data_IF_737102916138
#
_entry.id   IF_737102916138
#
_cell.length_a   1.000
_cell.length_b   1.000
_cell.length_c   1.000
_cell.angle_alpha   90.00
_cell.angle_beta   90.00
_cell.angle_gamma   90.00
#
_symmetry.space_group_name_H-M   'P 1'
#
loop_
_entity.id
_entity.type
_entity.pdbx_description
1 polymer ?
#
# COMPACT_ATOMS: atom_id res chain seq x y z
N UNK A 1 5.25 -9.93 -56.25
CA UNK A 1 5.75 -9.71 -54.96
C UNK A 1 4.65 -8.39 -54.24
N UNK A 2 3.98 -8.87 -53.94
CA UNK A 2 2.65 -7.97 -53.18
C UNK A 2 3.20 -7.48 -51.44
N UNK A 3 3.98 -6.27 -51.49
CA UNK A 3 4.11 -5.37 -50.52
C UNK A 3 3.14 -5.48 -49.13
N UNK A 4 3.25 -5.93 -48.11
CA UNK A 4 1.80 -5.92 -46.84
C UNK A 4 1.99 -4.56 -46.83
N UNK A 5 1.30 -3.69 -47.13
CA UNK A 5 1.54 -2.61 -46.03
C UNK A 5 0.88 -2.49 -44.62
N UNK A 6 1.61 -2.06 -44.02
CA UNK A 6 1.81 -2.25 -42.55
C UNK A 6 0.84 -1.11 -42.14
N UNK A 7 -0.34 -1.45 -41.97
CA UNK A 7 -1.66 -0.59 -41.53
C UNK A 7 -1.66 -0.28 -40.49
N UNK A 8 -0.92 -0.20 -39.52
CA UNK A 8 -0.94 -0.11 -37.95
C UNK A 8 -0.57 1.71 -37.90
N UNK A 9 -1.76 2.29 -37.42
CA UNK A 9 -1.57 3.64 -36.57
C UNK A 9 -1.41 3.94 -35.33
N UNK A 10 -0.64 5.00 -35.18
CA UNK A 10 0.26 5.21 -33.41
C UNK A 10 -0.82 6.22 -32.88
N UNK A 11 -0.93 6.18 -31.56
CA UNK A 11 -2.11 6.74 -31.11
C UNK A 11 -1.44 7.56 -30.08
N UNK A 12 -0.58 8.97 -30.05
CA UNK A 12 0.06 9.73 -29.36
C UNK A 12 -1.04 10.87 -28.50
N UNK A 13 -1.16 10.80 -27.11
CA UNK A 13 -1.82 11.13 -26.38
C UNK A 13 -1.42 11.82 -24.71
N UNK A 14 -1.28 13.27 -24.71
CA UNK A 14 -1.10 13.77 -23.37
C UNK A 14 -1.75 12.97 -21.88
N UNK A 15 -1.34 12.96 -20.92
CA UNK A 15 -1.90 12.46 -20.42
C UNK A 15 -1.69 12.98 -18.81
N UNK A 16 -2.20 13.60 -17.67
CA UNK A 16 -1.07 13.57 -16.10
C UNK A 16 -0.61 12.40 -16.11
N UNK A 17 0.49 12.86 -15.43
CA UNK A 17 1.15 12.27 -15.33
C UNK A 17 1.54 11.52 -13.71
N UNK A 18 0.65 11.63 -12.95
CA UNK A 18 0.32 10.92 -11.51
C UNK A 18 -1.48 10.35 -12.25
N UNK A 19 -2.41 10.12 -12.60
CA UNK A 19 -3.43 9.75 -13.48
C UNK A 19 -2.38 8.13 -14.15
N UNK A 20 -1.56 8.85 -15.15
CA UNK A 20 -0.98 7.36 -16.03
C UNK A 20 -0.42 6.62 -14.82
N UNK A 21 -0.05 6.75 -14.21
CA UNK A 21 1.66 6.02 -13.10
C UNK A 21 0.26 4.84 -12.01
N UNK A 22 -0.77 5.26 -11.77
CA UNK A 22 -2.08 4.85 -11.23
C UNK A 22 -2.56 4.21 -11.60
N UNK A 23 -3.12 4.51 -13.06
CA UNK A 23 -3.89 3.69 -13.76
C UNK A 23 -2.81 2.48 -14.46
N UNK A 24 -1.80 2.76 -14.77
CA UNK A 24 -0.89 1.76 -14.75
C UNK A 24 -0.02 0.63 -14.19
N UNK A 25 -0.75 1.19 -12.63
CA UNK A 25 -0.24 0.19 -11.51
C UNK A 25 -1.72 -0.68 -11.82
N UNK A 26 -2.77 0.15 -11.42
CA UNK A 26 -4.22 -1.26 -11.26
C UNK A 26 -3.89 -1.75 -12.48
N UNK A 27 -3.53 -1.44 -13.72
CA UNK A 27 -3.32 -2.87 -15.11
C UNK A 27 -2.85 -3.55 -14.76
N UNK A 28 -1.57 -3.32 -13.95
CA UNK A 28 -0.01 -4.19 -13.86
C UNK A 28 -0.90 -5.27 -12.79
N UNK A 29 -1.49 -4.67 -12.03
CA UNK A 29 -2.26 -5.27 -10.57
C UNK A 29 -3.45 -6.65 -11.70
N UNK A 30 -3.61 -6.36 -12.52
CA UNK A 30 -4.88 -7.25 -13.23
C UNK A 30 -4.32 -7.77 -14.26
N UNK A 31 -2.72 -7.77 -14.16
CA UNK A 31 -2.09 -8.53 -16.03
C UNK A 31 -2.56 -7.79 -16.84
N UNK A 32 -3.09 -6.39 -16.94
CA UNK A 32 -3.43 -6.50 -18.61
C UNK A 32 -2.81 -4.81 -19.07
N UNK A 33 -1.99 -5.61 -19.62
CA UNK A 33 -1.07 -4.02 -20.38
C UNK A 33 -1.99 -3.14 -20.85
N UNK A 34 -1.74 -1.74 -20.96
CA UNK A 34 -2.52 -0.59 -21.31
C UNK A 34 -2.57 -0.49 -22.60
N UNK A 35 -1.43 -1.16 -24.03
CA UNK A 35 -2.40 -0.98 -25.00
C UNK A 35 -3.37 -2.24 -25.11
N UNK A 36 -3.27 -2.94 -24.47
CA UNK A 36 -4.44 -4.24 -24.68
C UNK A 36 -5.67 -3.58 -24.52
N UNK A 37 -5.66 -2.53 -22.84
CA UNK A 37 -7.09 -1.98 -22.90
C UNK A 37 -7.31 -0.91 -23.67
N UNK A 38 -6.60 -0.03 -24.60
CA UNK A 38 -6.62 1.17 -25.64
C UNK A 38 -7.42 -0.25 -26.76
N UNK A 39 -6.59 -0.42 -27.18
CA UNK A 39 -7.39 -2.17 -28.28
C UNK A 39 -8.22 -2.71 -27.99
N UNK A 40 -9.12 -2.82 -26.96
CA UNK A 40 -9.81 -3.78 -26.47
C UNK A 40 -11.32 -2.53 -26.12
N UNK A 41 -11.06 -0.86 -25.89
CA UNK A 41 -11.94 -0.06 -25.85
C UNK A 41 -11.93 0.25 -27.19
N UNK A 42 -11.26 0.50 -27.80
CA UNK A 42 -11.62 0.84 -29.58
C UNK A 42 -12.30 -0.22 -30.00
N UNK A 43 -11.79 -1.51 -29.60
CA UNK A 43 -13.03 -2.40 -30.34
C UNK A 43 -14.17 -2.63 -30.04
N UNK A 44 -14.33 -2.18 -28.41
CA UNK A 44 -15.87 -2.16 -28.15
C UNK A 44 -16.81 -0.86 -28.45
N UNK A 45 -15.93 0.45 -28.65
CA UNK A 45 -16.82 1.25 -29.26
C UNK A 45 -17.10 0.82 -30.98
N UNK A 46 -16.38 0.38 -31.27
CA UNK A 46 -16.73 -0.44 -33.20
C UNK A 46 -18.41 -1.30 -32.89
N UNK A 47 -17.43 -2.23 -31.77
CA UNK A 47 -18.80 -3.17 -31.53
C UNK A 47 -20.27 -2.78 -31.28
N UNK A 48 -20.32 -1.23 -30.05
CA UNK A 48 -21.19 -0.93 -29.87
C UNK A 48 -21.93 0.17 -30.60
N UNK A 49 -21.35 0.62 -31.32
CA UNK A 49 -21.71 1.97 -32.04
C UNK A 49 -21.63 3.46 -31.14
N UNK A 50 -20.86 2.89 -29.87
CA UNK A 50 -21.26 4.16 -28.74
C UNK A 50 -19.84 3.67 -27.76
N UNK A 51 -19.61 5.20 -26.93
CA UNK A 51 -18.50 5.18 -26.13
C UNK A 51 -19.07 3.88 -24.62
N UNK A 52 -18.07 2.87 -24.49
CA UNK A 52 -18.70 1.90 -23.54
C UNK A 52 -18.82 2.14 -21.94
N UNK A 53 -18.98 3.79 -21.92
CA UNK A 53 -19.55 4.35 -20.37
C UNK A 53 -20.04 5.76 -20.69
N UNK A 54 -20.46 6.36 -19.61
CA UNK A 54 -20.99 7.45 -19.85
C UNK A 54 -20.27 8.61 -19.91
N UNK A 55 -20.31 9.77 -21.00
CA UNK A 55 -19.07 10.85 -20.63
C UNK A 55 -19.81 11.75 -19.97
N UNK A 56 -20.90 12.34 -20.16
CA UNK A 56 -21.65 12.70 -18.52
C UNK A 56 -21.66 12.53 -17.37
N UNK A 57 -21.01 12.80 -16.48
CA UNK A 57 -20.59 12.45 -14.94
C UNK A 57 -21.94 12.45 -14.88
N UNK A 58 -22.42 11.27 -13.98
CA UNK A 58 -24.05 11.15 -13.41
C UNK A 58 -23.66 12.62 -12.27
N UNK A 59 -25.11 13.27 -13.04
CA UNK A 59 -25.17 14.38 -11.68
C UNK A 59 -25.24 13.21 -10.09
N UNK A 60 -24.92 12.48 -9.97
CA UNK A 60 -25.59 11.77 -8.36
C UNK A 60 -24.14 11.22 -8.23
N UNK A 61 -23.17 11.23 -8.89
CA UNK A 61 -21.61 11.70 -8.64
C UNK A 61 -20.62 12.74 -9.41
N UNK A 62 -20.68 13.78 -8.78
CA UNK A 62 -20.16 14.71 -8.62
C UNK A 62 -18.95 14.28 -7.49
N UNK A 63 -17.96 13.99 -7.92
CA UNK A 63 -17.26 13.80 -7.20
C UNK A 63 -16.59 14.85 -6.50
N UNK A 64 -17.29 15.50 -5.19
CA UNK A 64 -16.87 16.01 -4.20
C UNK A 64 -15.91 15.74 -3.58
N UNK A 65 -15.58 14.97 -4.03
CA UNK A 65 -13.88 14.96 -3.94
C UNK A 65 -13.09 15.50 -4.78
N UNK A 66 -12.63 16.97 -3.79
CA UNK A 66 -10.95 17.54 -4.06
C UNK A 66 -10.54 16.25 -3.86
N UNK A 67 -10.12 15.48 -4.28
CA UNK A 67 -9.41 14.06 -4.50
C UNK A 67 -8.63 14.40 -3.23
N UNK A 68 -9.88 13.44 -1.95
CA UNK A 68 -9.57 13.27 -0.72
C UNK A 68 -7.98 12.82 -0.47
N UNK A 69 -6.85 13.46 -0.62
CA UNK A 69 -5.46 12.98 -0.86
C UNK A 69 -5.15 11.96 0.25
N UNK A 70 -4.95 11.04 0.08
CA UNK A 70 -4.43 10.11 0.65
C UNK A 70 -3.93 10.35 2.40
N UNK A 71 -5.15 9.58 3.22
CA UNK A 71 -5.14 10.77 5.04
C UNK A 71 -3.70 11.19 5.02
N UNK A 72 -3.45 12.29 4.95
CA UNK A 72 -2.29 12.52 5.24
C UNK A 72 -1.50 12.62 6.83
N UNK A 73 -1.29 11.98 7.41
CA UNK A 73 -0.77 11.22 8.71
C UNK A 73 0.14 12.82 8.59
N UNK A 74 0.22 13.22 9.78
CA UNK A 74 1.71 14.20 10.23
C UNK A 74 1.80 13.58 11.90
N UNK A 75 3.17 13.67 11.78
CA UNK A 75 3.67 13.79 13.41
C UNK A 75 3.87 14.77 14.55
N UNK A 76 3.65 14.81 15.87
CA UNK A 76 3.70 15.56 16.43
C UNK A 76 4.48 15.56 17.96
N UNK A 77 4.72 16.42 18.54
CA UNK A 77 5.31 15.97 19.74
C UNK A 77 4.68 15.33 20.94
N UNK A 78 3.28 15.34 20.80
CA UNK A 78 2.38 14.74 21.68
C UNK A 78 2.70 13.04 21.18
N UNK A 79 2.15 12.74 20.13
CA UNK A 79 1.87 11.34 19.68
C UNK A 79 3.52 10.83 19.98
N UNK A 80 4.65 11.12 20.26
CA UNK A 80 6.38 10.13 20.47
C UNK A 80 6.04 10.17 21.61
N UNK A 81 4.79 10.37 22.65
CA UNK A 81 4.66 9.88 23.88
C UNK A 81 4.12 8.88 23.94
N UNK A 82 2.67 8.35 23.29
CA UNK A 82 2.11 7.51 23.33
C UNK A 82 2.22 6.27 23.05
N UNK A 83 2.00 5.19 23.68
CA UNK A 83 2.73 4.00 23.55
C UNK A 83 1.57 3.68 22.57
N UNK A 84 1.68 2.64 21.48
CA UNK A 84 0.72 2.56 20.60
C UNK A 84 1.42 0.95 20.46
N UNK A 85 0.19 -0.36 21.34
CA UNK A 85 0.35 -1.46 21.21
C UNK A 85 -0.66 -2.59 19.97
N UNK A 86 0.27 -3.59 19.71
CA UNK A 86 -0.08 -4.45 18.45
C UNK A 86 -0.47 -5.60 18.94
N UNK A 87 -1.81 -6.32 18.90
CA UNK A 87 -1.65 -7.37 19.13
C UNK A 87 -2.82 -8.09 17.60
N UNK A 88 -1.74 -8.59 16.87
CA UNK A 88 -2.48 -9.24 15.42
C UNK A 88 -1.67 -9.89 14.96
N UNK A 89 -2.68 -11.15 14.63
CA UNK A 89 -1.90 -12.20 13.62
C UNK A 89 -0.79 -12.76 14.26
N UNK A 90 -0.40 -13.02 15.68
CA UNK A 90 0.57 -13.92 16.37
C UNK A 90 1.48 -12.67 16.88
N UNK A 91 1.19 -11.65 16.43
CA UNK A 91 2.81 -10.59 16.58
C UNK A 91 1.76 -9.74 17.48
N UNK A 92 3.03 -9.02 19.10
CA UNK A 92 2.51 -8.63 19.86
C UNK A 92 3.80 -7.50 20.35
N UNK A 93 3.52 -5.97 20.32
CA UNK A 93 4.94 -5.43 20.38
C UNK A 93 4.16 -3.97 21.03
N UNK A 94 5.17 -2.98 21.51
CA UNK A 94 4.69 -1.49 22.56
C UNK A 94 5.75 -1.31 20.99
N UNK A 95 4.99 -0.33 20.39
CA UNK A 95 5.77 0.83 19.45
C UNK A 95 5.23 2.09 20.02
N UNK A 96 6.26 3.03 19.27
CA UNK A 96 6.57 4.40 19.50
C UNK A 96 6.36 5.20 18.01
N UNK A 97 5.71 6.37 17.77
CA UNK A 97 6.02 7.32 16.86
C UNK A 97 7.28 7.94 17.32
N UNK A 98 8.46 8.28 17.28
CA UNK A 98 9.52 8.76 17.95
C UNK A 98 9.48 10.52 17.23
N UNK A 99 9.71 10.51 16.26
CA UNK A 99 9.95 11.00 15.10
C UNK A 99 9.41 10.94 13.76
N UNK A 100 9.41 12.37 12.87
CA UNK A 100 8.49 11.66 12.06
C UNK A 100 9.02 10.72 11.06
N UNK A 101 9.85 10.64 11.03
CA UNK A 101 11.05 8.91 10.05
C UNK A 101 11.19 8.10 11.33
N UNK A 102 11.21 7.79 12.28
CA UNK A 102 11.47 7.20 13.38
C UNK A 102 10.28 6.45 14.23
N UNK A 103 10.16 5.01 13.73
CA UNK A 103 9.13 4.28 14.53
C UNK A 103 10.02 3.40 15.79
N UNK A 104 9.54 3.06 16.68
CA UNK A 104 10.49 2.60 17.58
C UNK A 104 9.83 1.37 18.39
N UNK A 105 9.80 -0.29 18.01
CA UNK A 105 9.16 -1.17 18.18
C UNK A 105 10.36 -1.13 19.96
N UNK A 106 10.03 -1.84 20.68
CA UNK A 106 10.40 -1.84 21.94
C UNK A 106 10.99 -3.74 22.23
N UNK A 107 12.39 -3.78 22.76
CA UNK A 107 12.26 -5.07 23.05
C UNK A 107 11.93 -5.69 23.59
N UNK A 108 11.31 -7.48 23.31
CA UNK A 108 10.55 -8.34 24.33
C UNK A 108 9.18 -8.23 22.41
N UNK A 109 9.08 -7.31 21.58
CA UNK A 109 8.33 -7.48 20.82
C UNK A 109 8.27 -9.05 20.23
N UNK A 110 6.83 -9.51 20.04
CA UNK A 110 6.47 -10.86 19.33
C UNK A 110 6.29 -10.75 18.29
N UNK A 111 7.06 -11.18 16.74
CA UNK A 111 6.76 -11.25 15.20
C UNK A 111 5.99 -12.61 15.41
N UNK A 112 5.03 -12.70 14.44
CA UNK A 112 4.34 -13.71 13.27
C UNK A 112 5.74 -14.37 12.49
N UNK A 113 5.77 -15.78 12.94
CA UNK A 113 7.20 -16.31 12.20
C UNK A 113 6.49 -16.24 11.23
N UNK A 114 5.77 -17.02 10.38
CA UNK A 114 5.35 -17.64 9.00
C UNK A 114 4.39 -16.44 8.10
N UNK A 115 4.61 -15.88 7.01
CA UNK A 115 3.92 -14.95 6.14
C UNK A 115 2.70 -15.83 5.17
N UNK A 116 1.89 -15.25 5.14
CA UNK A 116 0.40 -15.73 3.98
C UNK A 116 1.45 -16.16 2.67
N UNK A 117 1.08 -17.83 2.39
CA UNK A 117 1.64 -17.34 1.14
C UNK A 117 0.38 -17.23 -0.09
N UNK A 118 0.85 -16.95 -1.39
CA UNK A 118 -0.11 -16.94 -2.40
C UNK A 118 -0.69 -18.17 -2.60
N UNK A 119 -2.11 -18.35 -3.48
CA UNK A 119 -2.30 -19.47 -3.77
C UNK A 119 -1.49 -20.51 -4.81
N UNK A 120 -0.49 -20.03 -5.34
CA UNK A 120 0.51 -20.64 -6.00
C UNK A 120 1.77 -21.44 -5.27
N UNK A 121 1.56 -20.90 -3.35
CA UNK A 121 2.88 -21.30 -2.62
C UNK A 121 3.26 -20.43 -2.96
N UNK A 122 3.98 -19.57 -3.97
CA UNK A 122 4.61 -18.50 -3.97
C UNK A 122 4.61 -16.94 -2.43
N UNK A 123 6.15 -16.56 -2.27
CA UNK A 123 5.95 -15.42 -1.47
C UNK A 123 5.49 -14.39 -1.95
N UNK A 124 4.45 -13.52 -1.46
CA UNK A 124 4.05 -12.46 -1.77
C UNK A 124 5.37 -11.60 -1.80
N UNK A 125 4.96 -10.24 -2.54
CA UNK A 125 6.27 -8.84 -2.75
C UNK A 125 6.42 -8.59 -1.10
N UNK A 126 5.53 -8.42 -0.42
CA UNK A 126 5.74 -8.00 1.13
C UNK A 126 5.89 -8.57 2.07
N UNK A 127 5.78 -9.85 1.65
CA UNK A 127 6.51 -10.93 2.78
C UNK A 127 8.00 -11.06 2.47
N UNK A 128 8.16 -11.23 1.15
CA UNK A 128 9.64 -10.83 0.11
C UNK A 128 10.74 -9.43 1.09
N UNK A 129 9.64 -8.34 1.08
CA UNK A 129 10.02 -7.32 1.72
C UNK A 129 10.46 -7.84 3.11
N UNK A 130 9.64 -7.86 3.85
CA UNK A 130 9.53 -8.32 5.10
C UNK A 130 10.50 -8.92 5.69
N UNK A 131 10.92 -10.26 4.70
CA UNK A 131 12.18 -11.04 5.12
C UNK A 131 13.28 -10.78 4.98
N UNK A 132 13.62 -9.80 4.18
CA UNK A 132 15.00 -8.60 3.70
C UNK A 132 15.18 -7.45 4.80
N UNK A 133 14.03 -7.36 5.54
CA UNK A 133 13.78 -6.22 6.35
C UNK A 133 14.60 -6.70 7.88
N UNK A 134 13.58 -8.09 7.69
CA UNK A 134 14.47 -9.00 9.31
C UNK A 134 15.63 -9.53 9.08
N UNK A 135 16.01 -9.85 7.97
CA UNK A 135 17.84 -10.04 7.93
C UNK A 135 18.79 -8.63 8.14
N UNK A 136 17.73 -7.53 7.66
CA UNK A 136 18.71 -6.45 8.20
C UNK A 136 18.70 -5.79 9.64
N UNK A 137 17.93 -6.95 10.50
CA UNK A 137 17.96 -6.86 11.72
C UNK A 137 18.68 -8.06 12.83
N UNK A 138 18.84 -9.26 12.08
CA UNK A 138 18.93 -10.48 12.44
C UNK A 138 19.80 -10.59 13.99
N UNK A 139 20.84 -9.76 14.44
CA UNK A 139 21.14 -9.66 15.80
C UNK A 139 20.58 -8.84 16.32
N UNK A 140 19.39 -8.35 16.20
CA UNK A 140 18.28 -8.08 17.09
C UNK A 140 16.85 -8.41 17.53
N UNK A 141 16.59 -9.77 16.97
CA UNK A 141 15.73 -10.87 17.77
C UNK A 141 16.17 -12.07 17.58
N UNK A 142 15.78 -13.04 18.87
CA UNK A 142 16.04 -14.42 18.38
C UNK A 142 14.63 -15.63 18.18
N UNK A 143 14.07 -16.37 17.94
CA UNK A 143 12.78 -17.23 18.06
C UNK A 143 11.80 -16.17 17.89
N UNK A 144 11.54 -15.42 16.96
CA UNK A 144 11.03 -14.34 16.37
C UNK A 144 10.64 -13.36 17.76
N UNK A 145 11.39 -13.33 18.70
CA UNK A 145 11.51 -11.97 19.73
C UNK A 145 12.27 -11.30 20.14
N UNK A 146 12.00 -9.75 19.66
CA UNK A 146 13.08 -8.84 19.88
C UNK A 146 13.67 -9.05 20.88
N UNK A 147 15.08 -8.83 21.10
CA UNK A 147 15.74 -9.05 22.03
C UNK A 147 16.39 -7.02 22.97
N UNK A 148 16.34 -6.48 21.57
CA UNK A 148 16.85 -4.80 21.39
C UNK A 148 15.77 -4.52 20.93
N UNK A 149 15.90 -3.17 21.16
CA UNK A 149 14.76 -1.76 20.44
C UNK A 149 15.15 -1.95 19.00
N UNK A 150 14.36 -1.94 18.25
CA UNK A 150 14.37 -1.83 17.05
C UNK A 150 13.56 -0.53 16.46
N UNK A 151 14.62 0.38 15.25
CA UNK A 151 14.24 1.47 14.76
C UNK A 151 14.05 1.58 13.18
N UNK A 152 12.98 1.73 13.04
CA UNK A 152 11.92 1.85 11.66
C UNK A 152 11.56 2.75 11.17
N UNK A 153 11.53 3.21 10.08
CA UNK A 153 11.39 4.26 9.19
C UNK A 153 9.80 4.98 8.92
N UNK A 154 9.05 3.76 9.21
CA UNK A 154 7.33 4.43 9.12
C UNK A 154 6.60 3.28 9.46
N UNK A 155 5.41 3.22 10.05
CA UNK A 155 4.30 2.49 10.60
C UNK A 155 4.05 1.03 9.43
N UNK A 156 4.13 1.57 8.11
CA UNK A 156 4.09 0.31 7.01
C UNK A 156 5.51 -0.76 7.35
N UNK A 157 6.36 0.19 7.31
CA UNK A 157 7.85 -0.94 7.86
C UNK A 157 7.42 -1.86 9.48
N UNK A 158 6.92 -1.17 9.93
CA UNK A 158 6.50 -1.67 11.55
C UNK A 158 5.56 -2.79 11.66
N UNK A 159 4.65 -2.79 10.67
CA UNK A 159 3.86 -3.61 10.08
C UNK A 159 4.28 -4.87 9.23
N UNK A 160 5.45 -4.29 8.08
CA UNK A 160 6.03 -5.35 7.86
C UNK A 160 7.15 -6.45 8.59
N UNK A 161 7.94 -5.59 9.24
CA UNK A 161 8.65 -6.22 10.45
C UNK A 161 7.65 -6.91 11.70
N UNK A 162 6.98 -6.45 11.91
CA UNK A 162 6.15 -7.94 12.81
C UNK A 162 5.08 -8.71 12.85
N UNK A 163 4.59 -8.49 11.24
CA UNK A 163 3.04 -9.29 10.81
C UNK A 163 3.09 -10.10 9.07
N UNK A 164 4.54 -9.26 8.44
CA UNK A 164 4.37 -9.25 6.95
C UNK A 164 3.70 -8.26 6.49
N UNK A 165 2.85 -7.34 6.85
CA UNK A 165 1.85 -6.53 6.09
C UNK A 165 0.31 -7.32 6.12
N UNK A 166 -0.24 -7.13 4.43
CA UNK A 166 -1.32 -7.52 5.07
C UNK A 166 -3.25 -7.12 5.48
N UNK A 167 -2.60 -6.14 6.19
CA UNK A 167 -3.43 -5.60 7.09
C UNK A 167 -3.14 -3.78 6.86
N UNK A 168 -4.20 -3.15 7.26
CA UNK A 168 -4.25 -1.59 6.98
C UNK A 168 -3.26 -1.15 9.00
N UNK A 169 -1.99 -0.81 9.06
CA UNK A 169 -1.23 -0.97 10.15
C UNK A 169 -1.70 0.53 10.52
N UNK A 170 -1.77 1.25 10.25
CA UNK A 170 -2.63 2.44 11.01
C UNK A 170 -3.84 2.60 11.75
N UNK A 171 -4.41 0.93 11.29
CA UNK A 171 -5.60 0.74 12.58
C UNK A 171 -5.26 -0.57 13.55
N UNK A 172 -4.07 -0.87 13.24
CA UNK A 172 -3.92 -2.08 14.62
C UNK A 172 -2.93 -1.19 15.72
N UNK A 173 -1.97 -0.36 14.78
CA UNK A 173 -1.53 0.23 16.04
C UNK A 173 -2.50 1.36 17.16
N UNK A 174 -2.78 0.83 18.17
CA UNK A 174 -3.83 1.32 19.28
C UNK A 174 -3.14 1.94 20.29
N UNK A 175 -3.68 2.71 21.05
CA UNK A 175 -2.95 3.24 22.11
C UNK A 175 -4.23 2.96 23.31
N UNK A 176 -3.71 2.90 24.92
CA UNK A 176 -4.09 1.74 25.97
C UNK A 176 -5.76 1.98 25.95
N UNK A 177 -6.31 3.26 25.24
CA UNK A 177 -8.03 3.26 25.23
C UNK A 177 -7.96 2.85 23.85
N UNK A 178 -8.05 2.19 23.15
CA UNK A 178 -8.35 1.56 21.41
C UNK A 178 -7.75 2.71 20.25
N UNK A 179 -7.67 3.81 20.74
CA UNK A 179 -7.84 4.96 20.05
C UNK A 179 -6.41 4.64 19.05
N UNK A 180 -6.97 4.27 17.56
CA UNK A 180 -5.53 4.47 16.52
C UNK A 180 -4.87 5.10 16.14
N UNK A 181 -3.34 4.95 15.43
CA UNK A 181 -1.93 6.13 15.27
C UNK A 181 -2.53 6.88 13.91
N UNK A 182 -3.66 5.93 13.85
CA UNK A 182 -4.98 7.07 12.31
C UNK A 182 -5.59 8.07 13.03
N UNK A 183 -6.23 7.51 13.99
CA UNK A 183 -7.20 8.64 14.62
C UNK A 183 -6.23 9.83 15.09
N UNK A 184 -4.86 9.28 15.58
CA UNK A 184 -3.98 10.43 16.36
C UNK A 184 -3.45 11.46 15.44
N UNK A 185 -3.13 10.84 14.11
CA UNK A 185 -2.43 11.61 13.24
C UNK A 185 -2.87 11.62 11.83
N UNK A 186 -4.45 11.40 11.16
CA UNK A 186 -5.06 12.39 10.39
C UNK A 186 -5.37 13.27 10.39
N UNK A 187 -5.08 13.95 8.89
CA UNK A 187 -4.74 15.77 8.94
C UNK A 187 -6.24 15.57 7.92
N UNK A 188 -7.41 15.99 8.08
CA UNK A 188 -8.19 15.94 7.59
C UNK A 188 -8.28 17.64 6.94
N UNK A 189 -7.94 17.60 5.27
CA UNK A 189 -7.86 18.92 4.50
C UNK A 189 -9.25 18.69 4.27
#
# INVERSE_FOLDING_TARGET
>A
MTKSTNNKKLIQVEVDKALYEDSKRVLDDIGIPMPVLINALLKRIVAQGRVPFDLAQPEGQQSNSVPKGKSRHKFTKELAKIPFYVDHDGAKATVYWQKRNEMLIKAGAVMKADPKLNKDGSLGFSAKFAQKLRSEHTDSFQNFVTTKDIILKSVNEVGLFLYFAGTNSWLVLKDKNGKSINAWSVVVE
#
